data_IF_640575401682
#
_entry.id   IF_640575401682
#
_cell.length_a   1.000
_cell.length_b   1.000
_cell.length_c   1.000
_cell.angle_alpha   90.00
_cell.angle_beta   90.00
_cell.angle_gamma   90.00
#
_symmetry.space_group_name_H-M   'P 1'
#
loop_
_entity.id
_entity.type
_entity.pdbx_description
1 polymer ?
#
# COMPACT_ATOMS: atom_id res chain seq x y z
N UNK A 1 -4.65 6.64 9.17
CA UNK A 1 -5.36 6.88 9.82
C UNK A 1 -5.58 8.61 9.74
N UNK A 2 -7.21 8.83 10.13
CA UNK A 2 -7.52 10.46 10.21
C UNK A 2 -7.04 10.55 11.14
N UNK A 3 -7.08 12.07 11.41
CA UNK A 3 -6.80 13.19 12.19
C UNK A 3 -8.08 13.35 13.26
N UNK A 4 -8.20 12.59 14.57
CA UNK A 4 -9.55 13.09 15.69
C UNK A 4 -10.22 14.60 15.75
N UNK A 5 -9.43 14.98 15.30
CA UNK A 5 -9.43 16.52 15.46
C UNK A 5 -10.13 17.38 13.97
N UNK A 6 -9.30 16.92 12.96
CA UNK A 6 -10.08 17.33 11.49
C UNK A 6 -11.68 16.48 11.75
N UNK A 7 -12.04 15.44 12.05
CA UNK A 7 -12.98 14.70 12.04
C UNK A 7 -13.83 15.38 13.44
N UNK A 8 -13.71 16.37 14.29
CA UNK A 8 -14.37 16.86 15.61
C UNK A 8 -14.84 18.68 14.14
N UNK A 9 -14.07 19.05 13.71
CA UNK A 9 -13.90 20.42 13.25
C UNK A 9 -14.56 20.03 11.71
N UNK A 10 -14.28 19.36 11.23
CA UNK A 10 -15.32 19.23 9.95
C UNK A 10 -15.05 17.93 9.42
N UNK A 11 -16.93 17.63 10.12
CA UNK A 11 -17.12 16.18 9.61
C UNK A 11 -17.55 15.88 8.49
N UNK A 12 -17.95 17.07 7.51
CA UNK A 12 -18.65 17.33 6.40
C UNK A 12 -17.81 16.70 5.67
N UNK A 13 -16.60 17.47 5.68
CA UNK A 13 -15.34 17.38 4.88
C UNK A 13 -14.98 15.63 4.41
N UNK A 14 -15.03 14.44 5.56
CA UNK A 14 -14.88 13.20 6.63
C UNK A 14 -15.92 12.77 5.62
N UNK A 15 -17.13 13.41 5.97
CA UNK A 15 -18.55 12.56 4.90
C UNK A 15 -18.37 12.97 3.35
N UNK A 16 -17.96 13.75 2.95
CA UNK A 16 -17.64 14.10 1.18
C UNK A 16 -16.15 12.94 0.95
N UNK A 17 -15.46 12.80 1.80
CA UNK A 17 -14.78 12.02 1.42
C UNK A 17 -15.14 10.62 1.01
N UNK A 18 -16.14 9.90 2.35
CA UNK A 18 -16.36 8.42 2.47
C UNK A 18 -17.48 8.77 0.99
N UNK A 19 -18.42 9.10 0.65
CA UNK A 19 -18.86 9.61 -0.52
C UNK A 19 -18.61 9.19 -1.47
N UNK A 20 -17.09 10.11 -1.83
CA UNK A 20 -16.41 9.91 -3.81
C UNK A 20 -15.85 8.57 -3.52
N UNK A 21 -15.30 7.67 -1.97
CA UNK A 21 -14.70 6.57 -2.24
C UNK A 21 -15.94 5.49 -2.37
N UNK A 22 -17.13 6.20 -2.53
CA UNK A 22 -18.18 4.88 -2.35
C UNK A 22 -18.79 4.09 -1.01
N UNK A 23 -17.76 4.32 0.48
CA UNK A 23 -17.80 3.93 1.65
C UNK A 23 -18.87 4.42 2.45
N UNK A 24 -18.94 3.69 3.41
CA UNK A 24 -20.68 3.93 4.41
C UNK A 24 -20.30 5.42 4.95
N UNK A 25 -20.76 6.65 5.15
CA UNK A 25 -20.90 8.02 5.51
C UNK A 25 -21.62 7.49 6.58
N UNK A 26 -22.33 6.99 7.27
CA UNK A 26 -22.81 6.26 8.84
C UNK A 26 -21.64 5.79 9.91
N UNK A 27 -20.78 5.26 9.20
CA UNK A 27 -19.42 5.44 10.04
C UNK A 27 -18.61 6.37 10.65
N UNK A 28 -18.71 7.56 9.89
CA UNK A 28 -18.11 8.86 10.23
C UNK A 28 -19.07 9.20 11.76
N UNK A 29 -20.57 9.05 11.27
CA UNK A 29 -21.39 9.58 12.58
C UNK A 29 -20.88 8.27 13.70
N UNK A 30 -20.78 7.32 13.38
CA UNK A 30 -20.66 5.82 14.85
C UNK A 30 -19.26 6.47 15.18
N UNK A 31 -17.90 6.91 14.23
CA UNK A 31 -16.84 7.44 14.96
C UNK A 31 -16.96 9.08 15.73
N UNK A 32 -18.05 9.56 15.45
CA UNK A 32 -17.91 10.80 16.21
C UNK A 32 -19.05 10.75 17.65
N UNK A 33 -19.71 9.85 17.52
CA UNK A 33 -20.57 9.53 19.02
C UNK A 33 -19.20 8.50 19.82
N UNK A 34 -18.51 7.66 19.25
CA UNK A 34 -17.26 6.80 19.89
C UNK A 34 -16.16 7.88 20.42
N UNK A 35 -16.04 8.76 19.67
CA UNK A 35 -14.89 9.65 20.12
C UNK A 35 -15.62 10.44 21.56
N UNK A 36 -16.91 11.31 21.26
CA UNK A 36 -17.61 12.00 22.58
C UNK A 36 -17.44 10.99 23.61
N UNK A 37 -18.23 9.80 23.45
CA UNK A 37 -18.43 8.61 24.86
C UNK A 37 -16.58 8.62 25.34
N UNK A 38 -15.93 8.41 24.19
CA UNK A 38 -14.34 8.50 24.61
C UNK A 38 -13.96 9.41 25.58
N UNK A 39 -14.10 10.86 25.14
CA UNK A 39 -13.61 11.62 26.32
C UNK A 39 -14.51 12.30 27.47
N UNK A 40 -15.97 11.98 27.58
CA UNK A 40 -16.59 12.15 28.04
C UNK A 40 -16.25 10.99 29.45
N UNK A 41 -16.19 9.65 28.94
CA UNK A 41 -15.39 8.87 30.07
C UNK A 41 -14.03 9.27 30.75
N UNK A 42 -13.44 9.43 29.65
CA UNK A 42 -11.84 9.97 30.30
C UNK A 42 -12.07 11.41 31.42
N UNK A 43 -12.94 12.17 30.96
CA UNK A 43 -13.11 13.25 31.70
C UNK A 43 -13.71 12.29 33.52
N UNK A 44 -14.40 11.67 33.00
CA UNK A 44 -15.52 11.20 34.28
C UNK A 44 -14.27 10.31 35.32
N UNK A 45 -13.55 9.52 34.89
CA UNK A 45 -12.56 9.07 35.04
C UNK A 45 -11.44 9.83 35.90
N UNK A 46 -11.28 10.84 35.25
CA UNK A 46 -10.20 11.84 35.77
C UNK A 46 -10.87 12.24 37.22
N UNK A 47 -11.89 12.64 37.46
CA UNK A 47 -12.89 13.16 38.27
C UNK A 47 -13.12 12.44 39.67
N UNK A 48 -13.46 11.49 39.66
CA UNK A 48 -13.24 10.04 39.93
C UNK A 48 -12.24 10.03 41.02
N UNK A 49 -10.90 10.07 40.11
CA UNK A 49 -9.69 9.95 40.68
C UNK A 49 -9.00 10.61 41.35
N UNK A 50 -9.35 12.07 40.67
CA UNK A 50 -9.21 13.38 41.42
C UNK A 50 -10.30 13.64 43.31
N UNK A 51 -11.31 13.02 43.11
CA UNK A 51 -12.10 12.77 44.23
C UNK A 51 -11.69 11.76 44.98
N UNK A 52 -11.24 10.55 44.67
CA UNK A 52 -10.34 9.35 45.27
C UNK A 52 -8.92 10.06 46.31
N UNK A 53 -8.28 10.38 45.48
CA UNK A 53 -7.04 11.02 45.83
C UNK A 53 -7.47 12.15 47.41
N UNK A 54 -8.29 13.05 46.88
CA UNK A 54 -8.17 14.07 47.93
C UNK A 54 -9.28 13.53 49.04
N UNK A 55 -10.25 12.29 48.96
CA UNK A 55 -10.85 11.86 49.99
C UNK A 55 -9.86 11.30 50.72
N UNK A 56 -8.69 10.39 50.20
CA UNK A 56 -7.36 9.75 51.25
C UNK A 56 -6.58 10.58 51.88
N UNK A 57 -6.69 12.11 51.66
CA UNK A 57 -6.06 13.02 52.35
C UNK A 57 -6.71 13.57 53.70
N UNK A 58 -7.80 13.12 52.98
CA UNK A 58 -8.61 13.41 54.78
C UNK A 58 -9.01 12.42 55.75
N UNK A 59 -9.14 11.07 55.84
CA UNK A 59 -9.52 10.29 56.16
C UNK A 59 -8.61 10.02 57.35
N UNK A 60 -7.22 10.29 57.10
CA UNK A 60 -6.30 10.23 58.09
C UNK A 60 -6.57 11.78 59.48
N UNK A 61 -7.24 12.87 58.67
CA UNK A 61 -7.48 13.91 59.79
C UNK A 61 -8.56 14.01 60.20
N UNK A 62 -9.35 12.52 59.89
CA UNK A 62 -11.28 13.06 60.72
C UNK A 62 -10.92 12.55 61.81
N UNK A 63 -11.86 12.84 62.60
CA UNK A 63 -12.57 12.30 63.99
C UNK A 63 -13.06 10.79 63.35
N UNK A 64 -13.44 10.26 65.11
CA UNK A 64 -13.90 8.68 64.73
C UNK A 64 -15.40 8.31 63.83
N UNK A 65 -15.95 9.94 64.18
CA UNK A 65 -17.28 9.25 63.28
C UNK A 65 -17.16 9.65 61.99
N UNK A 66 -16.53 10.78 61.82
CA UNK A 66 -16.57 11.08 60.09
C UNK A 66 -15.78 10.00 59.45
N UNK A 67 -14.63 9.64 59.83
CA UNK A 67 -13.91 8.41 59.45
C UNK A 67 -14.48 7.16 59.36
N UNK A 68 -15.92 6.86 59.55
CA UNK A 68 -16.30 5.76 59.25
C UNK A 68 -17.64 5.95 58.11
N UNK A 69 -17.94 7.22 57.56
CA UNK A 69 -18.67 7.18 56.53
C UNK A 69 -17.49 7.59 55.69
N UNK A 70 -16.37 8.53 55.84
CA UNK A 70 -15.31 8.55 55.04
C UNK A 70 -14.63 7.19 54.24
N UNK A 71 -14.60 6.13 55.19
CA UNK A 71 -14.32 5.00 54.45
C UNK A 71 -15.47 4.28 53.86
N UNK A 72 -16.46 4.58 54.11
CA UNK A 72 -17.69 3.94 53.24
C UNK A 72 -17.52 4.45 52.19
N UNK A 73 -17.44 5.56 51.86
CA UNK A 73 -17.51 6.73 50.65
C UNK A 73 -16.43 6.41 50.01
N UNK A 74 -14.76 5.95 50.60
CA UNK A 74 -13.65 5.62 49.59
C UNK A 74 -13.90 4.05 49.17
N UNK A 75 -14.81 3.28 49.54
CA UNK A 75 -14.78 1.89 48.76
C UNK A 75 -16.02 1.88 47.85
N UNK A 76 -16.81 2.88 48.19
CA UNK A 76 -18.06 2.91 47.10
C UNK A 76 -17.56 3.64 45.76
N UNK A 77 -16.62 5.06 45.98
CA UNK A 77 -15.46 5.50 45.08
C UNK A 77 -14.69 4.99 44.55
N UNK A 78 -14.05 3.56 45.26
CA UNK A 78 -13.01 2.28 44.72
C UNK A 78 -13.67 2.14 43.47
N UNK A 79 -14.71 1.34 44.02
CA UNK A 79 -15.75 0.71 43.42
C UNK A 79 -15.97 1.62 41.12
N UNK A 80 -16.90 2.68 41.40
CA UNK A 80 -16.76 3.47 40.92
C UNK A 80 -16.02 3.79 39.95
N UNK A 81 -14.72 4.29 40.56
CA UNK A 81 -13.31 4.32 39.62
C UNK A 81 -12.88 3.83 38.33
N UNK A 82 -12.89 1.96 39.26
CA UNK A 82 -12.92 0.80 38.47
C UNK A 82 -14.03 0.72 37.54
N UNK A 83 -15.17 1.07 37.40
CA UNK A 83 -15.89 1.08 36.85
C UNK A 83 -15.69 1.73 35.20
N UNK A 84 -15.46 3.44 35.66
CA UNK A 84 -15.32 4.45 35.04
C UNK A 84 -14.02 4.22 33.78
N UNK A 85 -12.76 3.49 34.50
CA UNK A 85 -11.69 2.85 34.21
C UNK A 85 -11.75 2.28 32.99
N UNK A 86 -12.60 1.11 33.24
CA UNK A 86 -12.86 -0.05 32.47
C UNK A 86 -14.07 0.77 30.83
N UNK A 87 -15.19 1.52 31.71
CA UNK A 87 -15.79 2.59 30.44
C UNK A 87 -14.79 2.86 29.63
N UNK A 88 -13.82 3.36 29.86
CA UNK A 88 -13.09 4.32 29.15
C UNK A 88 -12.05 3.78 28.13
N UNK A 89 -11.65 2.44 28.64
CA UNK A 89 -11.03 1.49 27.67
C UNK A 89 -11.61 1.43 26.82
N UNK A 90 -12.93 0.57 27.06
CA UNK A 90 -13.77 0.11 26.02
C UNK A 90 -14.31 1.04 24.96
N UNK A 91 -14.21 2.40 25.23
CA UNK A 91 -15.10 3.31 24.70
C UNK A 91 -13.53 3.84 23.83
N UNK A 92 -12.42 3.50 24.32
CA UNK A 92 -11.08 4.18 23.61
C UNK A 92 -10.73 2.99 22.57
N UNK A 93 -10.81 1.47 22.96
CA UNK A 93 -11.09 0.45 21.90
C UNK A 93 -12.16 0.62 20.85
N UNK A 94 -13.13 0.63 20.73
CA UNK A 94 -14.62 1.36 19.98
C UNK A 94 -13.57 2.26 19.36
N UNK A 95 -13.80 3.49 19.40
CA UNK A 95 -13.05 4.68 18.93
C UNK A 95 -12.02 4.04 17.88
N UNK A 96 -10.70 3.24 18.41
CA UNK A 96 -9.79 2.77 17.67
C UNK A 96 -10.33 2.00 16.43
N UNK A 97 -11.43 1.06 16.81
CA UNK A 97 -11.87 0.03 15.60
C UNK A 97 -12.57 0.57 14.41
N UNK A 98 -13.28 2.10 15.33
CA UNK A 98 -14.00 2.59 14.35
C UNK A 98 -13.24 3.46 12.76
N UNK A 99 -12.19 4.11 13.84
CA UNK A 99 -11.19 4.40 13.32
C UNK A 99 -9.94 3.77 11.97
N UNK A 100 -9.85 2.58 12.31
CA UNK A 100 -9.33 1.63 11.61
C UNK A 100 -10.10 1.51 10.32
N UNK A 101 -11.17 1.22 10.16
CA UNK A 101 -12.60 1.11 9.12
C UNK A 101 -12.38 2.26 7.94
N UNK A 102 -11.85 3.76 8.67
CA UNK A 102 -12.32 4.18 7.65
C UNK A 102 -10.93 4.92 6.87
N UNK A 103 -11.74 4.92 5.95
CA UNK A 103 -10.36 5.27 4.31
C UNK A 103 -9.60 6.81 4.53
N UNK A 104 -8.73 7.18 3.71
CA UNK A 104 -7.96 7.92 3.78
C UNK A 104 -8.44 8.76 2.94
N UNK A 105 -8.23 10.55 3.51
CA UNK A 105 -9.23 11.54 2.79
C UNK A 105 -8.65 12.02 1.23
N UNK A 106 -9.67 11.60 0.40
CA UNK A 106 -9.09 11.87 -0.79
C UNK A 106 -8.88 13.54 -1.35
N UNK A 107 -8.24 13.72 -1.87
CA UNK A 107 -7.30 14.83 -2.40
C UNK A 107 -8.48 15.64 -3.30
N UNK A 108 -8.38 16.17 -2.89
CA UNK A 108 -9.40 17.28 -4.21
C UNK A 108 -9.32 17.27 -5.43
N UNK A 109 -8.27 16.64 -6.16
CA UNK A 109 -8.47 17.10 -7.68
C UNK A 109 -9.07 15.61 -8.02
N UNK A 110 -8.80 14.72 -7.24
CA UNK A 110 -9.15 13.09 -7.69
C UNK A 110 -10.49 13.01 -8.26
N UNK A 111 -10.59 12.34 -9.81
CA UNK A 111 -11.44 12.23 -10.10
C UNK A 111 -12.45 11.59 -9.25
N UNK A 112 -14.12 11.86 -9.87
CA UNK A 112 -15.05 11.25 -9.13
C UNK A 112 -15.54 10.39 -9.28
N UNK A 113 -15.82 8.96 -9.03
CA UNK A 113 -16.09 7.96 -9.88
C UNK A 113 -15.80 6.37 -9.85
N UNK A 114 -16.07 5.10 -10.15
CA UNK A 114 -15.49 4.21 -10.35
C UNK A 114 -14.31 3.93 -10.67
N UNK A 115 -13.82 2.53 -11.13
CA UNK A 115 -12.84 2.50 -12.27
C UNK A 115 -12.77 2.75 -13.23
N UNK A 116 -14.02 2.99 -13.95
CA UNK A 116 -13.62 3.34 -15.23
C UNK A 116 -13.75 5.30 -15.30
N UNK A 117 -13.36 5.45 -14.55
CA UNK A 117 -13.95 7.29 -14.47
C UNK A 117 -13.02 8.07 -14.46
N UNK A 118 -11.05 7.17 -14.41
CA UNK A 118 -10.14 8.28 -14.09
C UNK A 118 -10.25 9.16 -15.70
N UNK A 119 -8.81 9.66 -15.35
CA UNK A 119 -8.55 11.06 -16.13
C UNK A 119 -7.04 10.44 -16.65
N UNK A 120 -6.95 10.39 -18.23
CA UNK A 120 -6.27 9.62 -18.87
C UNK A 120 -4.95 11.51 -19.00
N UNK A 121 -3.81 11.56 -18.16
CA UNK A 121 -3.20 12.65 -18.06
C UNK A 121 -2.61 13.15 -19.50
N UNK A 122 -1.61 11.68 -19.63
CA UNK A 122 -0.16 12.04 -20.79
C UNK A 122 -0.34 10.36 -20.87
N UNK A 123 0.35 10.30 -22.70
CA UNK A 123 0.28 9.14 -23.43
C UNK A 123 1.88 9.00 -23.82
N UNK A 124 2.36 8.26 -23.88
CA UNK A 124 3.74 8.06 -24.04
C UNK A 124 4.24 6.97 -25.05
N UNK A 125 5.30 7.30 -25.67
CA UNK A 125 5.60 6.00 -27.04
C UNK A 125 4.71 5.89 -28.17
N UNK A 126 4.73 5.39 -29.04
CA UNK A 126 4.51 4.30 -30.56
C UNK A 126 3.65 2.91 -30.02
N UNK A 127 1.78 3.02 -29.72
CA UNK A 127 1.75 1.76 -30.35
C UNK A 127 2.03 1.07 -31.84
N UNK A 128 2.83 -0.33 -31.95
CA UNK A 128 2.97 -0.91 -32.45
C UNK A 128 2.30 -1.49 -33.60
N UNK A 129 2.29 -1.29 -34.66
CA UNK A 129 1.38 -2.69 -36.23
C UNK A 129 2.07 -3.07 -36.13
N UNK A 130 1.52 -4.33 -35.71
CA UNK A 130 1.80 -5.44 -36.32
C UNK A 130 1.08 -6.06 -37.44
N UNK A 131 -0.23 -5.62 -37.62
CA UNK A 131 -0.37 -5.80 -39.13
C UNK A 131 0.21 -5.19 -40.02
N UNK A 132 0.48 -3.89 -40.34
CA UNK A 132 1.57 -3.09 -40.92
C UNK A 132 2.82 -3.81 -41.19
N UNK A 133 3.61 -4.57 -40.57
CA UNK A 133 4.80 -5.29 -40.10
C UNK A 133 4.77 -6.94 -41.15
N UNK A 134 3.27 -7.42 -41.44
CA UNK A 134 2.88 -8.62 -41.85
C UNK A 134 3.17 -9.70 -40.92
N UNK A 135 2.74 -9.64 -39.95
CA UNK A 135 2.27 -10.66 -39.14
C UNK A 135 1.56 -10.21 -37.66
N UNK A 136 0.73 -11.23 -37.13
CA UNK A 136 -0.08 -11.45 -35.84
C UNK A 136 0.54 -11.35 -34.75
N UNK A 137 0.56 -10.82 -33.37
CA UNK A 137 1.25 -10.92 -32.57
C UNK A 137 0.50 -11.72 -31.72
N UNK A 138 1.66 -12.27 -31.20
CA UNK A 138 1.37 -14.10 -30.38
C UNK A 138 1.07 -13.33 -28.79
N UNK A 139 0.44 -14.13 -27.97
CA UNK A 139 0.33 -13.71 -26.76
C UNK A 139 1.75 -13.84 -25.79
N UNK A 140 2.10 -13.92 -24.65
CA UNK A 140 2.94 -13.99 -23.77
C UNK A 140 2.68 -15.43 -23.37
N UNK A 141 2.11 -16.38 -23.48
CA UNK A 141 1.86 -17.69 -23.08
C UNK A 141 3.19 -18.58 -24.71
N UNK A 142 2.37 -17.89 -25.67
CA UNK A 142 2.60 -18.46 -26.58
C UNK A 142 4.33 -17.90 -27.19
N UNK A 143 4.79 -17.15 -26.39
CA UNK A 143 5.94 -16.77 -27.04
C UNK A 143 7.08 -17.04 -25.85
N UNK A 144 6.12 -16.89 -24.34
CA UNK A 144 6.93 -18.05 -23.52
C UNK A 144 7.19 -19.34 -23.48
N UNK A 145 6.25 -19.93 -24.56
CA UNK A 145 6.32 -21.81 -24.78
C UNK A 145 7.79 -21.62 -25.46
N UNK A 146 7.57 -21.07 -26.82
CA UNK A 146 8.61 -20.78 -28.15
C UNK A 146 9.73 -20.29 -27.69
N UNK A 147 10.54 -19.29 -26.81
CA UNK A 147 11.57 -18.99 -25.29
C UNK A 147 11.81 -20.14 -24.64
N UNK A 148 11.37 -20.90 -24.49
CA UNK A 148 11.47 -21.75 -23.05
C UNK A 148 11.54 -20.87 -21.96
N UNK A 149 10.91 -20.13 -21.87
CA UNK A 149 10.85 -18.78 -20.64
C UNK A 149 9.64 -19.08 -19.61
N UNK A 150 8.58 -19.68 -20.18
CA UNK A 150 7.01 -19.36 -19.00
C UNK A 150 6.91 -20.67 -18.89
N UNK A 151 6.67 -21.84 -17.76
CA UNK A 151 5.82 -22.94 -17.56
C UNK A 151 4.43 -22.76 -16.18
N UNK A 152 3.48 -22.60 -16.89
CA UNK A 152 2.21 -22.90 -16.33
C UNK A 152 1.32 -23.84 -15.90
N UNK A 153 1.80 -25.08 -16.62
CA UNK A 153 1.60 -26.25 -16.33
C UNK A 153 2.61 -27.01 -14.80
N UNK A 154 3.79 -26.46 -15.33
CA UNK A 154 4.48 -27.25 -14.01
C UNK A 154 3.39 -26.53 -12.99
N UNK A 155 3.82 -25.44 -12.96
CA UNK A 155 3.30 -24.14 -11.91
C UNK A 155 1.92 -24.56 -11.34
N UNK A 156 1.03 -25.14 -11.91
CA UNK A 156 -0.15 -25.47 -11.65
C UNK A 156 -0.45 -26.78 -10.81
N UNK A 157 0.77 -27.81 -11.86
CA UNK A 157 0.59 -29.15 -10.75
C UNK A 157 1.40 -29.42 -9.46
N UNK A 158 2.26 -28.21 -8.98
CA UNK A 158 2.89 -28.06 -7.78
C UNK A 158 2.36 -27.19 -6.98
N UNK A 159 1.77 -26.02 -7.32
CA UNK A 159 1.24 -24.75 -6.65
C UNK A 159 -0.42 -24.83 -6.64
N UNK A 160 -0.93 -25.39 -7.74
CA UNK A 160 -2.29 -25.20 -8.27
C UNK A 160 -2.23 -23.83 -9.38
N UNK A 161 -3.49 -23.87 -9.32
CA UNK A 161 -3.70 -22.35 -11.04
C UNK A 161 -3.13 -21.08 -10.55
N UNK A 162 -3.09 -20.43 -11.00
CA UNK A 162 -1.91 -18.95 -11.14
C UNK A 162 -0.58 -19.22 -10.23
N UNK A 163 -0.01 -19.87 -10.38
CA UNK A 163 1.07 -20.31 -10.07
C UNK A 163 2.03 -20.76 -11.45
N UNK A 164 3.52 -20.16 -11.60
CA UNK A 164 4.05 -20.66 -13.07
C UNK A 164 5.81 -20.91 -12.12
N UNK A 165 6.19 -21.21 -13.12
CA UNK A 165 8.03 -21.00 -13.18
C UNK A 165 8.04 -20.30 -14.28
N UNK A 166 9.43 -19.20 -13.79
CA UNK A 166 10.19 -18.73 -15.19
C UNK A 166 11.19 -19.82 -15.21
N UNK A 167 11.64 -20.30 -16.50
CA UNK A 167 12.74 -20.87 -16.86
C UNK A 167 13.65 -20.32 -18.18
N UNK A 168 14.77 -20.86 -18.00
CA UNK A 168 15.73 -20.31 -18.84
C UNK A 168 15.82 -19.07 -18.98
N UNK A 169 15.73 -18.28 -20.68
CA UNK A 169 15.53 -16.88 -20.77
C UNK A 169 14.51 -16.29 -19.81
N UNK A 170 13.45 -16.76 -19.31
CA UNK A 170 12.61 -16.29 -18.47
C UNK A 170 12.59 -15.99 -17.08
N UNK A 171 13.86 -16.69 -16.43
CA UNK A 171 14.22 -16.23 -15.10
C UNK A 171 15.34 -15.35 -15.39
N UNK A 172 15.91 -15.41 -16.46
CA UNK A 172 16.96 -14.03 -16.37
C UNK A 172 16.48 -12.94 -16.60
N UNK A 173 15.47 -13.22 -17.48
CA UNK A 173 14.93 -11.56 -17.40
C UNK A 173 14.53 -11.39 -16.49
N UNK A 174 13.39 -12.07 -15.63
CA UNK A 174 13.24 -11.63 -14.20
C UNK A 174 14.31 -11.30 -13.10
N UNK A 175 15.44 -11.95 -13.23
CA UNK A 175 17.06 -10.94 -12.63
C UNK A 175 17.25 -9.94 -12.86
N UNK A 176 17.40 -9.86 -14.76
CA UNK A 176 17.68 -8.27 -15.01
C UNK A 176 16.97 -7.29 -15.01
N UNK A 177 15.23 -7.26 -14.75
CA UNK A 177 14.62 -6.57 -14.34
C UNK A 177 14.62 -5.79 -13.06
N UNK A 178 14.35 -7.09 -12.10
CA UNK A 178 15.34 -6.17 -10.55
C UNK A 178 16.37 -5.82 -10.77
N UNK A 179 17.30 -6.09 -11.30
CA UNK A 179 18.62 -5.52 -10.72
C UNK A 179 18.75 -3.97 -11.58
N UNK A 180 18.05 -3.70 -12.97
CA UNK A 180 18.04 -2.53 -13.08
C UNK A 180 16.84 -1.67 -12.98
N UNK A 181 15.90 -2.29 -12.11
CA UNK A 181 14.62 -1.30 -11.01
C UNK A 181 15.48 -0.89 -10.21
N UNK A 182 16.31 -1.97 -9.38
CA UNK A 182 17.26 -1.21 -8.17
C UNK A 182 18.02 -0.33 -8.26
N UNK A 183 19.31 -0.61 -9.68
CA UNK A 183 19.93 0.43 -9.91
C UNK A 183 19.64 1.55 -10.16
N UNK A 184 18.78 2.17 -11.31
CA UNK A 184 17.69 3.21 -11.59
C UNK A 184 17.29 3.70 -10.11
N UNK A 185 16.68 2.91 -9.00
CA UNK A 185 16.23 3.25 -7.83
C UNK A 185 17.48 4.03 -6.83
N UNK A 186 18.76 3.12 -7.34
CA UNK A 186 19.70 3.72 -6.65
C UNK A 186 20.63 5.00 -6.97
N UNK A 187 20.58 4.98 -8.08
CA UNK A 187 20.75 6.05 -8.75
C UNK A 187 19.83 7.90 -8.73
N UNK A 188 18.65 7.30 -8.26
CA UNK A 188 17.27 8.78 -8.15
C UNK A 188 17.87 8.72 -6.86
N UNK A 189 18.56 7.95 -5.88
CA UNK A 189 19.03 8.48 -3.98
C UNK A 189 17.89 7.30 -3.23
N UNK A 190 17.68 6.24 -4.02
CA UNK A 190 17.29 5.44 -3.02
C UNK A 190 17.58 4.45 -2.33
N UNK A 191 17.78 3.77 -0.86
CA UNK A 191 18.39 3.08 -0.61
C UNK A 191 17.77 1.68 -0.37
N UNK A 192 18.89 0.79 -1.40
CA UNK A 192 17.98 -0.83 -1.84
C UNK A 192 17.76 -1.16 -0.55
N UNK A 193 16.67 -2.27 -0.51
CA UNK A 193 16.31 -3.17 0.85
C UNK A 193 16.26 -4.31 0.22
N UNK A 194 16.11 -5.51 1.00
CA UNK A 194 15.61 -6.92 0.97
C UNK A 194 14.77 -6.91 1.75
N UNK A 195 13.28 -7.38 1.74
CA UNK A 195 12.59 -6.78 2.48
C UNK A 195 12.07 -8.66 3.40
N UNK A 196 11.37 -8.16 4.45
CA UNK A 196 10.73 -9.60 4.97
C UNK A 196 9.53 -9.51 4.28
N UNK A 197 9.02 -10.98 3.99
CA UNK A 197 7.83 -11.16 3.41
C UNK A 197 6.68 -11.63 4.24
N UNK A 198 7.41 -12.10 5.52
CA UNK A 198 6.33 -12.34 6.46
C UNK A 198 6.64 -11.28 7.69
N UNK A 199 5.09 -10.47 7.79
CA UNK A 199 4.99 -9.41 8.74
C UNK A 199 3.82 -9.78 9.82
N UNK A 200 4.16 -8.59 11.03
CA UNK A 200 3.22 -9.07 12.39
C UNK A 200 1.67 -8.23 11.40
N UNK A 201 0.74 -8.56 12.61
CA UNK A 201 -0.64 -8.14 12.05
C UNK A 201 -0.66 -6.43 12.67
N UNK A 202 0.38 -6.15 13.26
CA UNK A 202 0.35 -4.46 13.66
C UNK A 202 0.97 -3.82 11.71
N UNK A 203 2.24 -4.42 11.47
CA UNK A 203 2.28 -3.51 10.19
C UNK A 203 1.49 -3.70 8.83
N UNK A 204 0.63 -4.91 9.16
CA UNK A 204 -0.64 -4.71 8.11
C UNK A 204 -1.79 -4.24 8.32
N UNK A 205 -2.56 -4.19 9.96
CA UNK A 205 -2.91 -2.91 10.32
C UNK A 205 -2.70 -1.54 9.95
N UNK A 206 -1.29 -1.08 9.83
CA UNK A 206 -0.88 -0.11 10.11
C UNK A 206 -0.67 0.36 8.34
N UNK A 207 -0.67 -0.37 7.84
CA UNK A 207 -0.41 0.26 6.25
C UNK A 207 -1.89 0.42 5.68
N UNK A 208 -2.93 -0.66 5.86
CA UNK A 208 -4.48 -0.63 5.65
C UNK A 208 -4.71 -1.64 5.07
N UNK A 209 -4.14 -2.94 5.15
CA UNK A 209 -4.43 -3.74 4.59
C UNK A 209 -4.86 -4.99 5.09
N UNK A 210 -5.60 -4.86 5.99
CA UNK A 210 -6.51 -5.60 7.05
C UNK A 210 -7.85 -4.95 7.02
N UNK A 211 -8.28 -4.04 6.00
CA UNK A 211 -9.77 -3.53 6.00
C UNK A 211 -9.88 -3.86 4.73
N UNK A 212 -10.69 -3.12 3.65
CA UNK A 212 -11.55 -3.88 2.85
C UNK A 212 -10.47 -4.95 1.46
N UNK A 213 -8.97 -4.78 2.11
CA UNK A 213 -8.28 -5.92 1.04
C UNK A 213 -7.85 -7.35 1.98
N UNK A 214 -8.62 -7.26 3.25
CA UNK A 214 -7.89 -8.39 3.80
C UNK A 214 -8.17 -9.64 3.26
N UNK A 215 -9.43 -9.91 2.57
CA UNK A 215 -9.71 -11.39 1.89
C UNK A 215 -8.48 -11.73 0.74
N UNK A 216 -7.99 -10.46 0.40
CA UNK A 216 -6.28 -10.85 -0.43
C UNK A 216 -5.63 -11.24 0.31
N UNK A 217 -5.18 -10.82 1.51
CA UNK A 217 -3.74 -11.38 2.10
C UNK A 217 -3.95 -13.11 2.48
N UNK A 218 -2.83 -13.59 2.70
CA UNK A 218 -2.52 -14.93 3.02
C UNK A 218 -2.03 -14.72 4.48
N UNK A 219 -2.74 -15.41 5.68
CA UNK A 219 -2.43 -15.05 7.10
C UNK A 219 -2.03 -16.85 7.37
N UNK A 220 -1.50 -16.76 8.90
CA UNK A 220 -0.75 -18.08 9.00
C UNK A 220 -0.89 -17.98 9.95
N UNK A 221 -2.42 -18.61 10.36
CA UNK A 221 -2.63 -18.56 11.82
C UNK A 221 -1.98 -18.92 13.16
N UNK A 222 -1.02 -20.42 12.78
CA UNK A 222 -0.13 -20.62 13.63
C UNK A 222 0.76 -19.62 14.74
N UNK A 223 1.13 -18.80 13.64
CA UNK A 223 2.69 -18.07 13.93
C UNK A 223 2.24 -16.54 14.01
N UNK A 224 0.86 -15.95 14.09
CA UNK A 224 -0.01 -14.78 13.71
C UNK A 224 1.13 -14.10 12.54
N UNK A 225 1.34 -14.54 11.69
CA UNK A 225 2.24 -13.74 10.73
C UNK A 225 1.49 -13.45 9.17
N UNK A 226 1.34 -12.83 8.53
CA UNK A 226 0.92 -12.57 7.10
C UNK A 226 2.02 -12.48 6.24
N UNK A 227 1.68 -12.87 5.00
CA UNK A 227 2.74 -12.70 3.62
C UNK A 227 1.84 -11.45 3.11
N UNK A 228 2.88 -10.65 2.64
CA UNK A 228 2.62 -8.96 2.03
C UNK A 228 2.35 -9.58 0.69
N UNK A 229 1.73 -8.87 -0.01
CA UNK A 229 0.96 -8.67 -1.08
C UNK A 229 2.38 -7.58 -1.76
N UNK A 230 2.58 -6.87 -1.10
CA UNK A 230 3.53 -5.34 -1.42
C UNK A 230 4.60 -5.27 -0.52
N UNK A 231 6.21 -5.08 -1.01
CA UNK A 231 7.40 -4.23 -0.01
C UNK A 231 6.60 -3.22 0.79
N UNK A 232 5.92 -2.52 0.80
CA UNK A 232 5.34 -1.40 0.71
C UNK A 232 5.14 -1.54 2.25
N UNK A 233 4.47 -2.73 2.76
CA UNK A 233 3.97 -3.29 4.27
C UNK A 233 4.96 -3.19 5.16
N UNK A 234 6.19 -3.62 5.08
CA UNK A 234 7.49 -3.38 5.77
C UNK A 234 8.63 -2.82 5.03
N UNK A 235 8.55 -1.72 4.37
CA UNK A 235 8.44 -1.03 4.29
C UNK A 235 8.42 0.56 5.49
N UNK A 236 6.87 0.89 5.06
CA UNK A 236 6.21 1.35 5.79
C UNK A 236 6.09 1.23 7.29
N UNK A 237 6.16 0.02 8.03
CA UNK A 237 7.03 -0.38 9.45
C UNK A 237 7.81 -0.10 9.83
N UNK A 238 8.88 0.17 8.94
CA UNK A 238 10.23 0.06 9.08
C UNK A 238 10.95 0.73 10.29
N UNK A 239 9.85 1.99 10.09
CA UNK A 239 10.26 2.91 11.42
C UNK A 239 9.02 3.30 12.25
N UNK A 240 8.28 2.19 12.65
CA UNK A 240 6.99 2.02 13.41
C UNK A 240 7.78 2.53 15.13
N UNK A 241 7.05 2.99 15.41
CA UNK A 241 6.75 3.88 16.96
C UNK A 241 8.44 4.63 16.47
N UNK A 242 8.95 5.25 15.94
CA UNK A 242 9.79 5.83 15.66
C UNK A 242 9.88 7.60 15.72
N UNK A 243 10.87 8.11 16.32
CA UNK A 243 10.65 9.93 15.97
C UNK A 243 11.86 10.37 14.97
N UNK A 244 11.41 10.25 14.04
CA UNK A 244 12.65 10.85 13.06
C UNK A 244 12.80 12.10 13.02
N UNK A 245 14.21 12.91 13.04
CA UNK A 245 14.43 14.25 13.23
C UNK A 245 14.52 15.03 11.34
N UNK A 246 13.70 15.63 11.56
CA UNK A 246 13.56 16.48 10.48
C UNK A 246 14.78 16.82 9.45
N UNK A 247 15.78 16.85 9.51
CA UNK A 247 16.98 17.02 8.79
C UNK A 247 17.53 15.79 8.35
N UNK A 248 16.90 14.71 8.68
CA UNK A 248 16.92 13.13 7.89
C UNK A 248 15.94 13.36 6.83
N UNK A 249 14.66 13.99 6.53
CA UNK A 249 13.94 13.79 5.31
C UNK A 249 14.43 14.73 4.00
N UNK A 250 14.36 14.16 3.31
CA UNK A 250 13.42 12.54 2.95
C UNK A 250 13.66 11.54 3.24
N UNK A 251 13.52 10.51 3.46
CA UNK A 251 14.11 9.05 3.96
C UNK A 251 13.35 8.15 2.39
N UNK A 252 14.35 7.37 1.51
CA UNK A 252 13.65 6.67 0.28
C UNK A 252 14.54 5.79 0.55
N UNK A 253 13.41 4.24 0.32
CA UNK A 253 14.11 2.89 0.09
C UNK A 253 13.09 2.48 -1.03
N UNK A 254 14.22 1.70 -1.30
CA UNK A 254 13.65 0.22 -2.62
C UNK A 254 13.32 -0.67 -2.47
N UNK A 255 12.59 -1.31 -1.95
CA UNK A 255 12.59 -2.65 -1.21
C UNK A 255 12.26 -3.42 -2.55
N UNK A 256 13.23 -4.69 -2.38
CA UNK A 256 12.61 -5.41 -3.39
C UNK A 256 12.38 -7.24 -2.53
N UNK A 257 10.88 -8.12 -2.69
CA UNK A 257 10.27 -8.68 -2.46
C UNK A 257 9.43 -9.82 -3.07
N UNK A 258 9.60 -11.01 -2.92
CA UNK A 258 7.98 -11.56 -3.19
C UNK A 258 6.95 -11.47 -2.55
N UNK A 259 5.83 -10.97 -3.70
CA UNK A 259 4.64 -10.71 -3.04
C UNK A 259 3.63 -11.88 -3.36
N UNK A 260 2.89 -11.92 -2.46
CA UNK A 260 1.26 -12.83 -2.52
C UNK A 260 -0.04 -12.32 -2.35
N UNK A 261 -0.35 -12.64 -3.43
CA UNK A 261 -2.15 -12.09 -3.54
C UNK A 261 -3.09 -13.13 -3.48
N UNK A 262 -4.17 -13.45 -2.34
CA UNK A 262 -5.02 -14.27 -3.24
C UNK A 262 -5.98 -14.38 -4.68
N UNK A 263 -6.29 -12.99 -4.54
CA UNK A 263 -6.66 -12.47 -5.80
C UNK A 263 -8.68 -12.92 -5.62
N UNK A 264 -8.71 -12.93 -4.32
CA UNK A 264 -9.55 -13.44 -4.02
C UNK A 264 -11.65 -12.92 -4.65
N UNK A 265 -11.71 -11.32 -5.18
CA UNK A 265 -12.44 -10.15 -5.84
C UNK A 265 -12.13 -10.63 -7.67
N UNK A 266 -11.01 -11.61 -8.20
CA UNK A 266 -10.81 -11.47 -9.55
C UNK A 266 -11.17 -12.85 -10.60
N UNK A 267 -12.34 -13.25 -9.72
CA UNK A 267 -12.77 -14.20 -10.31
C UNK A 267 -13.28 -14.31 -12.17
N UNK A 268 -12.83 -15.09 -12.69
CA UNK A 268 -12.84 -14.74 -14.33
C UNK A 268 -12.03 -14.03 -14.99
N UNK A 269 -11.25 -12.65 -14.26
CA UNK A 269 -10.15 -11.60 -14.76
C UNK A 269 -8.78 -12.64 -14.50
N UNK A 270 -8.29 -12.42 -16.43
CA UNK A 270 -6.67 -12.74 -16.53
C UNK A 270 -6.47 -14.36 -15.66
N UNK A 271 -7.46 -15.26 -16.36
CA UNK A 271 -7.57 -16.76 -15.61
C UNK A 271 -6.28 -17.40 -16.64
N UNK A 272 -5.89 -16.89 -17.41
CA UNK A 272 -4.54 -17.11 -18.96
C UNK A 272 -3.60 -16.43 -18.42
N UNK A 273 -2.14 -17.14 -18.58
CA UNK A 273 -0.84 -16.46 -18.58
C UNK A 273 -0.30 -16.31 -17.08
N UNK A 274 0.40 -14.78 -16.86
CA UNK A 274 1.08 -14.58 -15.73
C UNK A 274 1.13 -13.17 -15.35
N UNK A 275 -0.49 -12.32 -15.84
CA UNK A 275 -0.58 -11.12 -15.58
C UNK A 275 -1.34 -10.96 -14.41
N UNK A 276 -1.95 -11.99 -14.12
CA UNK A 276 -2.49 -12.07 -12.58
C UNK A 276 -2.34 -13.16 -12.01
N UNK A 277 -1.18 -13.46 -10.70
CA UNK A 277 -0.52 -14.57 -10.15
C UNK A 277 -1.11 -14.31 -8.87
N UNK A 278 -0.12 -15.67 -8.07
CA UNK A 278 -1.08 -15.72 -6.42
C UNK A 278 0.53 -15.23 -6.39
N UNK A 279 1.77 -15.47 -6.71
CA UNK A 279 3.02 -15.14 -6.19
C UNK A 279 3.46 -14.84 -6.77
N UNK A 280 4.39 -13.39 -7.43
CA UNK A 280 4.89 -12.84 -7.91
C UNK A 280 6.26 -11.37 -7.29
N UNK A 281 7.05 -11.29 -7.61
CA UNK A 281 8.01 -10.30 -7.46
C UNK A 281 8.00 -8.88 -7.63
N UNK A 282 8.20 -7.81 -6.77
CA UNK A 282 8.17 -6.80 -7.12
C UNK A 282 9.03 -5.90 -6.42
N UNK A 283 9.66 -4.45 -7.02
CA UNK A 283 10.28 -3.42 -6.51
C UNK A 283 9.32 -2.61 -6.00
N UNK A 284 9.03 -2.35 -5.01
CA UNK A 284 8.62 -0.80 -4.59
C UNK A 284 9.44 0.08 -4.21
N UNK A 285 9.22 1.60 -4.65
CA UNK A 285 9.79 2.68 -3.92
C UNK A 285 8.50 3.03 -2.79
N UNK A 286 9.45 3.11 -1.70
CA UNK A 286 8.32 4.13 -0.85
C UNK A 286 9.36 5.27 -0.19
N UNK A 287 8.86 6.41 -0.03
CA UNK A 287 9.38 7.50 0.67
C UNK A 287 8.50 7.90 1.91
N UNK A 288 9.20 8.41 3.13
CA UNK A 288 9.18 9.25 4.49
C UNK A 288 9.20 10.72 4.05
N UNK A 289 8.65 11.69 4.39
CA UNK A 289 8.39 13.06 3.85
C UNK A 289 7.96 13.83 4.76
N UNK A 290 8.50 15.15 4.89
CA UNK A 290 7.48 15.86 5.60
C UNK A 290 6.23 16.42 4.62
N UNK A 291 5.06 16.44 5.46
CA UNK A 291 3.29 16.56 5.06
C UNK A 291 3.74 17.78 3.78
N UNK A 292 4.21 18.72 3.89
CA UNK A 292 4.61 19.36 2.75
C UNK A 292 4.46 19.65 1.67
N UNK A 293 6.01 18.50 1.74
CA UNK A 293 6.66 17.70 0.28
C UNK A 293 5.89 16.94 -0.11
N UNK A 294 4.84 16.33 0.37
CA UNK A 294 4.00 15.16 0.03
C UNK A 294 3.59 15.07 -1.56
N UNK A 295 2.92 16.20 -2.39
CA UNK A 295 2.71 16.50 -2.85
C UNK A 295 3.73 16.26 -3.90
N UNK A 296 4.76 17.05 -4.13
CA UNK A 296 6.30 17.19 -4.37
C UNK A 296 6.81 15.87 -5.15
N UNK A 297 7.08 15.32 -3.76
CA UNK A 297 7.58 13.61 -4.00
C UNK A 297 6.13 12.81 -4.56
N UNK A 298 5.03 13.23 -4.32
CA UNK A 298 4.27 12.11 -5.65
C UNK A 298 5.00 12.01 -6.68
N UNK A 299 4.82 13.69 -7.19
CA UNK A 299 5.38 13.73 -8.68
C UNK A 299 6.21 13.58 -8.90
N UNK A 300 7.31 12.90 -8.36
CA UNK A 300 8.70 12.44 -8.47
C UNK A 300 8.57 11.07 -8.58
N UNK A 301 8.05 10.57 -7.53
CA UNK A 301 7.46 8.83 -7.52
C UNK A 301 6.78 8.43 -9.00
N UNK A 302 6.22 9.18 -9.67
CA UNK A 302 5.49 9.39 -11.21
C UNK A 302 6.39 9.40 -12.01
N UNK A 303 7.40 10.29 -12.18
CA UNK A 303 8.52 10.33 -13.03
C UNK A 303 9.25 9.58 -12.96
N UNK A 304 9.49 8.91 -12.00
CA UNK A 304 10.64 7.53 -12.18
C UNK A 304 9.73 6.74 -12.51
N UNK A 305 8.81 6.04 -12.21
CA UNK A 305 7.82 5.04 -12.64
C UNK A 305 7.93 5.67 -14.49
N UNK A 306 7.55 6.37 -15.05
CA UNK A 306 7.32 6.65 -16.42
C UNK A 306 8.88 6.91 -16.88
N UNK A 307 10.25 7.49 -16.23
CA UNK A 307 11.64 6.97 -17.00
C UNK A 307 11.39 5.57 -17.10
N UNK A 308 10.99 4.46 -16.15
CA UNK A 308 11.49 3.05 -15.84
C UNK A 308 10.22 2.64 -17.14
N UNK A 309 9.26 3.06 -17.39
CA UNK A 309 8.87 2.23 -18.45
C UNK A 309 9.20 3.04 -19.82
N UNK A 310 9.37 4.29 -20.08
CA UNK A 310 10.44 4.71 -21.06
C UNK A 310 11.40 4.15 -21.54
N UNK A 311 12.76 3.16 -20.56
CA UNK A 311 13.76 3.01 -20.42
C UNK A 311 13.43 1.51 -21.24
N UNK A 312 12.64 0.76 -20.83
CA UNK A 312 12.17 -0.14 -21.41
C UNK A 312 11.27 -0.23 -22.36
N UNK A 313 11.26 0.96 -23.02
CA UNK A 313 10.50 1.48 -24.40
C UNK A 313 9.33 0.86 -24.84
N UNK A 314 8.65 0.66 -23.88
CA UNK A 314 7.14 0.21 -23.75
C UNK A 314 6.13 1.70 -24.36
N UNK A 315 5.11 1.32 -24.94
CA UNK A 315 3.92 2.17 -25.08
C UNK A 315 3.10 1.98 -23.50
N UNK A 316 2.94 3.31 -23.37
CA UNK A 316 2.18 3.71 -22.41
C UNK A 316 1.56 4.73 -22.03
N UNK A 317 0.17 4.90 -21.09
CA UNK A 317 -0.50 6.10 -20.51
C UNK A 317 -0.02 6.38 -18.87
N UNK A 318 -0.52 7.75 -18.94
CA UNK A 318 -0.47 7.82 -17.30
C UNK A 318 -2.14 8.31 -16.92
N UNK A 319 -2.71 7.83 -15.97
CA UNK A 319 -3.87 7.93 -15.22
C UNK A 319 -4.01 8.56 -13.89
N UNK A 320 -4.92 9.25 -13.66
CA UNK A 320 -5.33 9.67 -12.85
C UNK A 320 -6.60 9.13 -12.16
N UNK A 321 -6.45 8.11 -11.04
CA UNK A 321 -7.28 7.19 -10.60
C UNK A 321 -8.09 7.98 -10.00
N UNK A 322 -9.52 7.26 -10.63
CA UNK A 322 -11.02 7.42 -9.40
C UNK A 322 -11.43 7.53 -8.30
N UNK A 323 -11.71 8.06 -7.35
CA UNK A 323 -11.98 8.14 -5.99
C UNK A 323 -12.47 6.56 -5.41
N UNK A 324 -13.23 5.75 -5.59
CA UNK A 324 -13.66 4.70 -5.60
C UNK A 324 -12.77 3.48 -5.88
N UNK A 325 -11.78 3.60 -6.68
CA UNK A 325 -10.73 2.88 -7.03
C UNK A 325 -9.51 3.24 -6.25
N UNK A 326 -9.39 4.10 -5.03
CA UNK A 326 -8.32 4.10 -4.50
C UNK A 326 -8.23 3.23 -3.32
N UNK A 327 -7.14 2.57 -3.17
CA UNK A 327 -6.80 2.03 -1.84
C UNK A 327 -6.81 2.45 -0.70
N UNK A 328 -7.11 2.32 0.34
CA UNK A 328 -7.77 2.61 1.60
C UNK A 328 -6.65 3.77 2.50
N UNK A 329 -5.52 3.35 2.33
CA UNK A 329 -4.70 4.33 2.80
C UNK A 329 -3.94 5.59 1.48
N UNK A 330 -4.69 5.82 0.46
CA UNK A 330 -4.00 6.81 -0.86
C UNK A 330 -4.90 7.75 -0.58
N UNK A 331 -4.34 8.89 -0.53
CA UNK A 331 -5.14 10.35 -1.00
C UNK A 331 -5.61 10.94 -2.45
N UNK A 332 -4.66 10.65 -3.19
CA UNK A 332 -4.55 10.15 -4.67
C UNK A 332 -3.80 8.89 -5.05
N UNK A 333 -3.75 8.42 -6.40
CA UNK A 333 -3.19 7.45 -6.78
C UNK A 333 -2.93 7.73 -8.78
N UNK A 334 -1.95 7.33 -8.91
CA UNK A 334 -1.53 7.95 -10.44
C UNK A 334 -1.29 6.25 -11.03
N UNK A 335 -1.27 5.66 -12.10
CA UNK A 335 -1.14 4.65 -12.59
C UNK A 335 -0.51 4.98 -13.68
N UNK A 336 0.58 4.05 -13.86
CA UNK A 336 1.15 3.85 -16.18
C UNK A 336 0.62 2.61 -16.29
N UNK A 337 -0.15 2.76 -17.12
CA UNK A 337 -0.33 1.97 -17.77
C UNK A 337 0.07 1.45 -19.11
N UNK A 338 0.90 0.14 -19.14
CA UNK A 338 1.62 -0.39 -20.69
C UNK A 338 0.33 -0.87 -21.63
N UNK A 339 0.44 -0.74 -22.85
CA UNK A 339 -0.24 -1.38 -23.86
C UNK A 339 0.23 -2.76 -24.31
N UNK A 340 -0.99 -3.34 -24.25
CA UNK A 340 -0.88 -5.30 -24.30
C UNK A 340 -1.64 -5.38 -25.57
N UNK A 341 -0.50 -5.48 -26.77
CA UNK A 341 -0.83 -5.63 -28.10
C UNK A 341 -2.16 -6.48 -28.18
N UNK A 342 -1.79 -8.06 -27.85
CA UNK A 342 -3.38 -8.82 -27.45
C UNK A 342 -4.30 -9.11 -26.85
N UNK A 343 -4.41 -7.96 -26.36
CA UNK A 343 -5.44 -7.24 -25.37
C UNK A 343 -6.37 -6.02 -25.89
N UNK A 344 -5.45 -5.36 -27.05
CA UNK A 344 -5.57 -4.31 -27.58
C UNK A 344 -6.13 -3.36 -27.12
N UNK A 345 -5.49 -3.06 -25.37
CA UNK A 345 -5.57 -2.16 -24.54
C UNK A 345 -4.74 -1.73 -23.63
N UNK A 346 -4.54 -0.71 -22.97
CA UNK A 346 -3.61 -0.21 -21.42
C UNK A 346 -4.08 -1.24 -20.73
N UNK A 347 -2.97 -1.68 -19.62
CA UNK A 347 -2.96 -2.52 -18.60
C UNK A 347 -1.90 -2.27 -17.53
N UNK A 348 -2.14 -1.94 -16.40
CA UNK A 348 -1.40 -0.92 -14.89
C UNK A 348 -0.29 -2.37 -14.93
N UNK A 349 0.76 -1.35 -15.14
CA UNK A 349 2.25 -2.24 -14.57
C UNK A 349 2.61 -1.67 -13.26
N UNK A 350 2.30 -0.16 -12.88
CA UNK A 350 2.79 0.37 -12.28
C UNK A 350 2.22 1.42 -11.47
N UNK A 351 2.42 1.65 -10.16
CA UNK A 351 1.20 2.44 -9.55
C UNK A 351 1.79 3.56 -8.40
N UNK A 352 1.57 4.75 -8.32
CA UNK A 352 2.62 5.38 -7.06
C UNK A 352 1.11 6.11 -6.37
N UNK A 353 1.25 6.16 -4.84
CA UNK A 353 -0.04 6.62 -4.20
C UNK A 353 0.62 8.00 -2.66
N UNK A 354 0.02 8.73 -2.53
CA UNK A 354 0.11 9.78 -1.89
C UNK A 354 -0.66 9.00 -0.60
N UNK A 355 0.00 8.89 0.39
CA UNK A 355 -1.02 8.58 1.59
C UNK A 355 -0.85 9.44 2.69
N UNK A 356 -0.29 10.51 2.49
CA UNK A 356 -0.16 11.66 3.41
C UNK A 356 0.15 10.95 4.89
N UNK A 357 -0.66 11.14 5.73
CA UNK A 357 -0.11 11.04 7.15
C UNK A 357 -0.96 9.73 7.63
N UNK A 358 -1.56 9.10 6.76
CA UNK A 358 -2.46 8.08 6.70
C UNK A 358 -1.27 6.77 8.07
N UNK A 359 -1.00 6.51 7.20
CA UNK A 359 0.28 5.38 7.75
C UNK A 359 0.82 5.36 9.32
N UNK A 360 1.81 7.00 9.05
CA UNK A 360 2.52 7.19 9.70
C UNK A 360 1.90 7.10 10.94
N UNK A 361 0.65 7.76 11.54
CA UNK A 361 -0.38 7.83 12.53
C UNK A 361 -1.11 6.27 12.99
N UNK A 362 -0.72 5.40 12.33
CA UNK A 362 -1.73 3.95 12.71
C UNK A 362 -0.35 3.47 12.65
N UNK A 363 1.33 3.65 12.32
CA UNK A 363 2.50 3.40 12.89
C UNK A 363 3.01 3.92 13.75
N UNK A 364 2.60 5.34 14.38
CA UNK A 364 3.45 5.66 15.18
C UNK A 364 4.65 6.32 15.00
N UNK A 365 4.86 6.79 13.50
CA UNK A 365 6.05 7.40 13.02
C UNK A 365 5.74 8.83 13.38
N UNK A 366 6.39 9.41 13.36
CA UNK A 366 6.32 10.75 13.56
C UNK A 366 7.82 11.47 13.49
N UNK A 367 7.59 12.94 13.02
CA UNK A 367 8.95 13.90 12.71
C UNK A 367 9.36 14.82 14.10
N UNK A 368 9.96 15.31 14.44
CA UNK A 368 10.74 15.90 15.28
C UNK A 368 10.64 17.03 14.59
N UNK A 369 10.52 18.45 14.73
CA UNK A 369 11.30 19.60 13.57
C UNK A 369 11.04 20.56 15.17
N UNK A 370 12.37 21.28 15.73
CA UNK A 370 12.77 21.61 16.44
C UNK A 370 12.31 21.13 17.66
N UNK A 371 10.88 21.55 18.52
CA UNK A 371 10.22 21.47 19.77
C UNK A 371 8.86 20.24 19.42
N UNK A 372 8.75 20.93 18.31
CA UNK A 372 7.26 20.12 17.71
C UNK A 372 7.66 18.80 17.39
N UNK A 373 6.64 17.88 17.61
CA UNK A 373 6.66 16.57 17.31
C UNK A 373 4.98 16.20 16.64
N UNK A 374 5.26 15.69 15.20
CA UNK A 374 4.27 15.79 14.44
C UNK A 374 3.95 14.58 13.61
N UNK A 375 2.55 14.15 13.02
CA UNK A 375 3.30 13.33 11.55
C UNK A 375 4.06 13.37 10.66
N UNK A 376 4.20 12.51 9.79
CA UNK A 376 4.98 12.75 8.78
C UNK A 376 4.47 12.10 7.41
N UNK A 377 4.28 12.55 6.60
CA UNK A 377 3.70 11.60 4.92
C UNK A 377 4.09 10.47 4.54
N UNK A 378 4.22 9.45 4.12
CA UNK A 378 4.36 7.96 3.50
C UNK A 378 3.90 7.96 1.84
N UNK A 379 4.81 7.97 1.10
CA UNK A 379 3.98 7.59 0.14
C UNK A 379 5.01 6.22 -0.78
N UNK A 380 4.26 5.62 -1.36
CA UNK A 380 4.39 4.70 -2.35
C UNK A 380 4.73 4.50 -3.96
N UNK A 381 5.39 3.80 -4.55
CA UNK A 381 5.12 3.76 -5.84
C UNK A 381 5.60 2.65 -6.35
N UNK A 382 4.96 1.53 -7.15
CA UNK A 382 5.72 0.10 -7.55
C UNK A 382 6.64 0.64 -9.30
N UNK A 383 8.37 0.37 -8.99
CA UNK A 383 8.83 0.26 -9.70
C UNK A 383 8.93 -0.48 -10.98
N UNK A 384 8.89 -1.74 -10.05
CA UNK A 384 8.54 -2.95 -11.27
C UNK A 384 7.94 -3.66 -10.63
N UNK A 385 6.76 -4.52 -11.23
CA UNK A 385 5.83 -5.65 -10.75
C UNK A 385 6.38 -6.28 -12.29
N UNK A 386 7.25 -7.37 -11.48
CA UNK A 386 8.20 -8.31 -12.56
C UNK A 386 7.05 -9.01 -13.82
N UNK A 387 6.41 -9.64 -13.15
CA UNK A 387 5.56 -10.41 -13.98
C UNK A 387 4.72 -9.25 -15.40
N UNK A 388 4.19 -8.75 -14.89
CA UNK A 388 3.77 -7.95 -15.69
C UNK A 388 4.00 -6.90 -16.88
N UNK A 389 5.63 -6.58 -16.14
CA UNK A 389 6.37 -6.24 -17.11
C UNK A 389 7.19 -6.82 -17.82
N UNK A 390 7.54 -8.20 -17.74
CA UNK A 390 7.73 -9.44 -18.19
C UNK A 390 6.34 -9.45 -20.01
N UNK A 391 5.66 -9.61 -19.15
CA UNK A 391 4.46 -9.74 -20.06
C UNK A 391 4.05 -8.65 -21.57
N UNK A 392 4.68 -7.01 -21.00
CA UNK A 392 4.60 -6.33 -21.95
C UNK A 392 6.22 -6.25 -22.70
N UNK A 393 7.05 -6.35 -22.20
CA UNK A 393 7.92 -6.68 -23.28
C UNK A 393 7.82 -7.94 -24.14
N UNK A 394 7.55 -9.08 -23.61
CA UNK A 394 7.25 -9.94 -24.49
C UNK A 394 6.38 -9.74 -25.57
N UNK A 395 5.25 -9.08 -25.56
CA UNK A 395 4.12 -8.93 -26.34
C UNK A 395 4.56 -7.26 -27.47
N UNK A 396 5.18 -6.61 -26.79
CA UNK A 396 5.46 -5.40 -27.69
C UNK A 396 6.92 -5.62 -28.41
N UNK A 397 8.04 -6.19 -27.90
CA UNK A 397 9.34 -6.49 -28.64
C UNK A 397 9.06 -7.84 -29.12
N UNK A 398 8.28 -8.34 -29.64
CA UNK A 398 8.01 -9.39 -30.25
C UNK A 398 8.68 -9.47 -31.97
N UNK A 399 9.23 -10.24 -32.46
CA UNK A 399 9.18 -10.57 -34.08
C UNK A 399 8.44 -11.30 -34.51
N UNK A 400 8.51 -11.50 -35.88
CA UNK A 400 7.73 -12.59 -36.66
C UNK A 400 8.15 -13.66 -36.81
N UNK A 401 9.46 -14.07 -36.16
CA UNK A 401 9.70 -15.47 -35.80
C UNK A 401 9.54 -15.91 -34.48
N UNK A 402 9.40 -15.41 -33.65
CA UNK A 402 9.16 -15.51 -32.13
C UNK A 402 9.84 -15.30 -31.11
N UNK A 403 11.05 -14.41 -32.02
CA UNK A 403 12.49 -14.07 -31.04
C UNK A 403 11.71 -12.59 -30.61
N UNK A 404 12.40 -11.91 -29.24
CA UNK A 404 11.99 -11.10 -28.60
C UNK A 404 13.46 -10.11 -28.45
N UNK A 405 13.10 -9.02 -29.20
CA UNK A 405 13.89 -7.82 -29.04
C UNK A 405 14.46 -7.58 -27.49
N UNK A 406 15.33 -7.54 -26.70
CA UNK A 406 15.74 -6.98 -25.46
C UNK A 406 15.79 -5.50 -25.45
N UNK A 407 14.93 -4.43 -24.22
CA UNK A 407 14.96 -3.72 -24.60
C UNK A 407 16.62 -3.09 -23.66
N UNK A 408 17.23 -1.73 -24.43
CA UNK A 408 18.53 -1.75 -24.07
C UNK A 408 19.24 -1.76 -22.83
N UNK A 409 18.12 -1.18 -22.11
CA UNK A 409 18.81 -1.22 -20.17
C UNK A 409 18.68 -2.39 -20.03
N UNK A 410 17.97 -3.20 -20.12
CA UNK A 410 18.34 -4.93 -19.70
C UNK A 410 19.38 -5.77 -20.27
N UNK A 411 19.97 -5.41 -21.78
CA UNK A 411 21.10 -5.75 -21.77
C UNK A 411 22.38 -6.17 -21.10
N UNK A 412 22.64 -5.16 -20.19
CA UNK A 412 24.36 -5.75 -19.55
C UNK A 412 23.84 -6.40 -18.55
N UNK A 413 22.59 -6.51 -18.42
CA UNK A 413 22.12 -7.61 -16.59
C UNK A 413 21.59 -8.72 -17.50
N UNK A 414 22.15 -9.20 -19.07
CA UNK A 414 21.51 -10.51 -20.06
C UNK A 414 23.01 -10.60 -20.69
N UNK A 415 23.90 -10.19 -20.29
CA UNK A 415 25.09 -10.70 -20.45
C UNK A 415 25.23 -9.95 -22.39
N UNK A 416 24.68 -8.90 -22.53
CA UNK A 416 24.56 -8.06 -23.60
C UNK A 416 24.03 -8.29 -24.58
N UNK A 417 23.13 -9.64 -24.24
CA UNK A 417 21.94 -9.94 -25.62
C UNK A 417 20.99 -9.10 -26.06
N UNK A 418 20.75 -8.87 -27.70
CA UNK A 418 19.96 -8.13 -27.64
C UNK A 418 18.78 -8.76 -28.28
N UNK A 419 18.04 -9.92 -28.31
CA UNK A 419 17.30 -10.83 -28.76
C UNK A 419 17.22 -11.70 -28.05
N UNK A 420 16.05 -12.44 -27.55
CA UNK A 420 15.71 -13.95 -27.33
C UNK A 420 15.40 -14.60 -28.20
N UNK A 421 16.21 -15.90 -28.62
CA UNK A 421 15.94 -16.71 -29.02
C UNK A 421 15.31 -17.38 -28.98
N UNK A 422 14.27 -18.33 -29.83
CA UNK A 422 13.42 -19.36 -29.60
C UNK A 422 14.34 -20.36 -29.17
N UNK A 423 13.80 -20.83 -28.61
CA UNK A 423 14.60 -22.40 -28.31
C UNK A 423 14.73 -23.41 -29.45
N UNK A 424 15.23 -24.36 -29.91
CA UNK A 424 15.77 -25.31 -30.37
C UNK A 424 14.81 -26.19 -30.01
N UNK A 425 13.81 -26.86 -31.26
CA UNK A 425 12.77 -27.94 -31.10
C UNK A 425 13.36 -29.40 -31.05
#
# INVERSE_FOLDING_TARGET
MIDLRLLREDPDRVRASQRARGEDVALVDSLLSADERRRSSGVRFDELRAEQKSLGKLIPKASAEEKAELLKRAETLKADVKAADAERDTAATETQELLLQLGNLVHPDVPVGGEEDFVTLETHGEIRDFTAEGFEPKDHLELGTILGAIDTERGAKVSGSRFYFLTGVGALLELALVNAAIAQATAAGFTPMLTPALVRPQSMAGTGFLGQAAQDVYHLDKDDLYLVGTSEVALAAYHMDEIIDADRLPLRYAGFSPCFRREAGSHGKDTRGIFRVHQFDKVEMFSYVAPEDSQAEHQRLLDWEKQWLTSLELPFRVIDVASADLGSSASRKFDCEAWIPTQGKYRELTSTSDCTEYQSRRLSIRVRDGKQVKPLATLNGTLCAVPRTIVAILENHQQADGSVRVPEVLRPYLGGREVLEPVAK
#
